data_IF_811096669818
#
_entry.id   IF_811096669818
#
_cell.length_a   1.000
_cell.length_b   1.000
_cell.length_c   1.000
_cell.angle_alpha   90.00
_cell.angle_beta   90.00
_cell.angle_gamma   90.00
#
_symmetry.space_group_name_H-M   'P 1'
#
loop_
_entity.id
_entity.type
_entity.pdbx_description
1 polymer ?
#
# COMPACT_ATOMS: atom_id res chain seq x y z
N UNK A 1 34.23 85.07 -21.70
CA UNK A 1 32.92 84.62 -20.63
C UNK A 1 32.51 83.48 -21.22
N UNK A 2 32.03 82.22 -21.32
CA UNK A 2 31.69 81.17 -21.49
C UNK A 2 31.93 80.03 -20.29
N UNK A 3 31.92 80.15 -19.52
CA UNK A 3 32.35 79.29 -18.45
C UNK A 3 31.10 78.55 -17.58
N UNK A 4 29.82 79.07 -18.13
CA UNK A 4 28.73 79.31 -16.42
C UNK A 4 27.45 77.96 -16.92
N UNK A 5 27.67 77.38 -18.08
CA UNK A 5 26.46 76.78 -18.44
C UNK A 5 26.46 75.16 -18.73
N UNK A 6 27.73 75.14 -18.45
CA UNK A 6 27.78 73.62 -19.01
C UNK A 6 28.21 72.53 -17.64
N UNK A 7 27.74 73.13 -16.15
CA UNK A 7 27.47 72.31 -14.81
C UNK A 7 26.39 71.71 -14.82
N UNK A 8 25.48 72.60 -14.72
CA UNK A 8 23.52 71.93 -14.80
C UNK A 8 23.44 71.32 -15.32
N UNK A 9 23.78 71.15 -17.23
CA UNK A 9 23.29 70.19 -18.17
C UNK A 9 23.97 69.09 -17.50
N UNK A 10 25.51 68.91 -17.10
CA UNK A 10 26.18 67.87 -17.02
C UNK A 10 25.18 67.07 -15.42
N UNK A 11 24.60 67.84 -14.65
CA UNK A 11 24.55 66.82 -13.56
C UNK A 11 22.96 66.67 -13.89
N UNK A 12 22.21 67.20 -14.82
CA UNK A 12 20.88 66.74 -15.39
C UNK A 12 21.32 65.55 -16.12
N UNK A 13 21.86 65.23 -16.91
CA UNK A 13 22.53 63.80 -17.65
C UNK A 13 22.88 62.66 -16.82
N UNK A 14 23.53 63.44 -16.03
CA UNK A 14 23.73 62.27 -14.86
C UNK A 14 23.23 61.89 -13.98
N UNK A 15 21.94 62.52 -13.93
CA UNK A 15 20.75 61.93 -12.71
C UNK A 15 19.82 61.41 -13.47
N UNK A 16 19.44 61.36 -14.95
CA UNK A 16 18.58 60.87 -16.08
C UNK A 16 19.38 59.78 -16.55
N UNK A 17 20.77 59.66 -16.11
CA UNK A 17 21.50 57.83 -16.46
C UNK A 17 21.41 57.35 -14.96
N UNK A 18 21.21 57.73 -13.88
CA UNK A 18 21.43 57.04 -13.19
C UNK A 18 19.88 56.54 -13.07
N UNK A 19 18.44 57.12 -12.72
CA UNK A 19 17.12 56.91 -13.03
C UNK A 19 16.69 56.17 -14.07
N UNK A 20 17.54 55.66 -15.23
CA UNK A 20 17.64 54.97 -16.26
C UNK A 20 17.98 53.63 -15.99
N UNK A 21 19.26 53.78 -15.34
CA UNK A 21 20.22 52.50 -14.71
C UNK A 21 19.26 52.12 -13.64
N UNK A 22 18.53 52.66 -12.34
CA UNK A 22 17.81 52.12 -11.12
C UNK A 22 16.76 51.56 -12.27
N UNK A 23 15.82 52.54 -12.99
CA UNK A 23 14.74 52.06 -13.32
C UNK A 23 14.81 50.58 -14.47
N UNK A 24 15.90 50.69 -15.10
CA UNK A 24 16.81 48.92 -15.72
C UNK A 24 16.71 47.80 -14.77
N UNK A 25 16.87 48.20 -13.78
CA UNK A 25 17.67 47.25 -12.71
C UNK A 25 16.07 46.83 -11.89
N UNK A 26 15.26 47.47 -11.90
CA UNK A 26 13.89 47.43 -11.18
C UNK A 26 12.96 46.30 -12.24
N UNK A 27 13.05 46.91 -13.63
CA UNK A 27 12.61 46.16 -14.52
C UNK A 27 13.19 45.11 -14.63
N UNK A 28 14.14 44.67 -14.56
CA UNK A 28 15.17 43.32 -14.51
C UNK A 28 14.80 42.27 -13.43
N UNK A 29 14.45 43.11 -12.08
CA UNK A 29 13.94 42.53 -10.82
C UNK A 29 12.31 42.26 -10.98
N UNK A 30 11.83 42.96 -11.54
CA UNK A 30 10.13 42.80 -12.10
C UNK A 30 9.73 41.59 -13.28
N UNK A 31 11.13 41.41 -14.17
CA UNK A 31 11.07 40.56 -15.14
C UNK A 31 11.49 39.28 -14.88
N UNK A 32 12.31 39.34 -13.63
CA UNK A 32 12.74 38.21 -13.34
C UNK A 32 11.46 37.10 -12.98
N UNK A 33 11.28 35.79 -13.71
CA UNK A 33 9.72 35.02 -13.48
C UNK A 33 9.84 34.92 -12.22
N UNK A 34 8.64 35.04 -11.33
CA UNK A 34 8.62 34.64 -9.80
C UNK A 34 8.38 33.11 -10.21
N UNK A 35 8.69 32.46 -10.03
CA UNK A 35 8.90 31.39 -10.41
C UNK A 35 7.88 30.61 -9.72
N UNK A 36 7.32 29.55 -10.24
CA UNK A 36 6.15 28.80 -9.82
C UNK A 36 5.87 28.62 -8.20
N UNK A 37 4.98 29.02 -8.02
CA UNK A 37 4.73 29.07 -6.07
C UNK A 37 6.05 27.70 -5.55
N UNK A 38 6.55 26.70 -5.47
CA UNK A 38 7.27 25.65 -5.34
C UNK A 38 8.81 26.46 -5.96
N UNK A 39 9.68 26.26 -5.02
CA UNK A 39 10.63 26.11 -5.17
C UNK A 39 10.99 24.90 -6.29
N UNK A 40 12.44 25.12 -6.99
CA UNK A 40 13.36 23.23 -7.18
C UNK A 40 12.95 22.43 -6.09
N UNK A 41 13.82 22.88 -4.68
CA UNK A 41 13.59 22.46 -3.82
C UNK A 41 12.30 21.01 -3.06
N UNK A 42 11.35 22.15 -3.21
CA UNK A 42 9.67 21.91 -2.99
C UNK A 42 9.26 21.32 -4.09
N UNK A 43 9.75 21.13 -5.66
CA UNK A 43 9.30 20.57 -6.50
C UNK A 43 10.12 19.32 -6.97
N UNK A 44 11.09 18.63 -6.46
CA UNK A 44 11.81 17.90 -6.35
C UNK A 44 11.07 16.89 -4.98
N UNK A 45 10.91 17.45 -3.82
CA UNK A 45 10.60 16.71 -2.49
C UNK A 45 8.85 16.79 -2.84
N UNK A 46 8.08 17.49 -3.91
CA UNK A 46 6.87 16.83 -4.44
C UNK A 46 6.36 15.78 -5.31
N UNK A 47 7.44 15.82 -6.04
CA UNK A 47 8.06 14.64 -7.24
C UNK A 47 8.29 13.37 -6.59
N UNK A 48 9.09 13.46 -5.63
CA UNK A 48 9.52 12.34 -4.75
C UNK A 48 8.60 11.85 -3.99
N UNK A 49 7.67 12.42 -2.95
CA UNK A 49 6.62 12.15 -2.41
C UNK A 49 5.26 11.31 -3.32
N UNK A 50 5.21 11.94 -4.30
CA UNK A 50 4.50 11.54 -5.38
C UNK A 50 4.62 10.40 -6.31
N UNK A 51 6.03 9.94 -6.29
CA UNK A 51 6.58 8.88 -6.89
C UNK A 51 6.35 7.74 -5.86
N UNK A 52 6.77 8.04 -4.10
CA UNK A 52 6.26 7.27 -2.87
C UNK A 52 5.29 6.48 -2.93
N UNK A 53 4.16 7.46 -3.11
CA UNK A 53 2.77 7.01 -3.03
C UNK A 53 2.38 6.67 -4.39
N UNK A 54 3.04 6.37 -5.84
CA UNK A 54 2.61 5.48 -6.63
C UNK A 54 3.31 4.20 -6.75
N UNK A 55 4.53 3.67 -5.93
CA UNK A 55 4.95 2.52 -5.56
C UNK A 55 4.29 2.24 -4.78
N UNK A 56 3.94 2.44 -3.35
CA UNK A 56 3.15 2.17 -2.34
C UNK A 56 1.81 1.50 -2.65
N UNK A 57 0.82 2.34 -3.92
CA UNK A 57 -0.57 1.51 -4.08
C UNK A 57 0.38 0.40 -4.91
N UNK A 58 0.76 0.40 -5.71
CA UNK A 58 1.27 -0.86 -6.43
C UNK A 58 1.82 -2.17 -5.48
N UNK A 59 2.05 -1.75 -4.49
CA UNK A 59 2.97 -2.50 -3.52
C UNK A 59 1.27 -3.36 -2.24
N UNK A 60 -0.02 -2.68 -2.39
CA UNK A 60 -1.13 -3.03 -1.98
C UNK A 60 -1.22 -4.60 -1.23
N UNK A 61 -0.88 -4.71 -2.28
CA UNK A 61 -1.34 -6.53 -2.09
C UNK A 61 0.38 -7.49 -1.57
N UNK A 62 0.89 -6.55 -1.36
CA UNK A 62 2.03 -7.05 -0.69
C UNK A 62 3.28 -7.11 -2.09
N UNK A 63 4.76 -8.40 -2.04
CA UNK A 63 5.42 -8.46 -2.72
C UNK A 63 5.08 -9.62 -3.66
N UNK A 64 4.18 -9.38 -3.95
CA UNK A 64 3.74 -10.41 -5.45
C UNK A 64 3.95 -9.72 -6.58
N UNK A 65 4.40 -10.83 -7.56
CA UNK A 65 5.00 -10.69 -8.88
C UNK A 65 4.22 -9.47 -9.41
N UNK A 66 3.36 -9.60 -9.67
CA UNK A 66 2.48 -7.97 -10.38
C UNK A 66 2.68 -7.05 -9.62
N UNK A 67 2.55 -6.79 -8.89
CA UNK A 67 2.55 -5.84 -7.76
C UNK A 67 4.23 -5.10 -7.56
N UNK A 68 4.91 -6.14 -7.50
CA UNK A 68 6.28 -5.18 -7.68
C UNK A 68 6.91 -4.97 -8.91
N UNK A 69 6.47 -5.44 -9.83
CA UNK A 69 6.53 -5.17 -11.40
C UNK A 69 6.15 -3.97 -11.74
N UNK A 70 5.03 -3.47 -11.46
CA UNK A 70 4.62 -2.46 -11.37
C UNK A 70 5.11 -1.22 -10.77
N UNK A 71 5.73 -1.26 -9.53
CA UNK A 71 6.13 -0.33 -8.56
C UNK A 71 7.56 -0.43 -8.32
N UNK A 72 8.74 -1.54 -9.51
CA UNK A 72 9.48 -1.36 -9.77
C UNK A 72 10.39 0.00 -10.52
N UNK A 73 9.69 0.58 -11.67
CA UNK A 73 9.55 1.42 -12.13
C UNK A 73 9.78 3.26 -10.99
N UNK A 74 8.62 3.05 -10.26
CA UNK A 74 9.07 4.35 -9.19
C UNK A 74 9.74 4.03 -8.26
N UNK A 75 9.86 2.66 -7.35
CA UNK A 75 11.34 2.37 -6.88
C UNK A 75 12.79 2.92 -7.25
N UNK A 76 12.90 2.11 -8.29
CA UNK A 76 14.13 2.77 -9.32
C UNK A 76 14.40 4.48 -9.72
N UNK A 77 13.24 4.84 -10.15
CA UNK A 77 13.24 6.88 -10.26
C UNK A 77 13.45 7.19 -8.56
N UNK A 78 12.92 6.96 -7.50
CA UNK A 78 12.97 7.37 -6.36
C UNK A 78 14.42 7.30 -5.74
N UNK A 79 15.02 6.21 -6.45
CA UNK A 79 16.63 5.90 -5.72
C UNK A 79 17.24 7.08 -6.91
N UNK A 80 16.62 7.00 -8.24
CA UNK A 80 17.76 7.87 -9.35
C UNK A 80 19.12 6.63 -9.76
N UNK A 81 18.68 5.23 -9.72
CA UNK A 81 20.00 4.40 -10.24
C UNK A 81 19.59 4.15 -11.29
N UNK A 82 20.41 3.38 -12.18
CA UNK A 82 20.52 2.74 -13.26
C UNK A 82 19.76 1.70 -13.50
N UNK A 83 19.41 0.78 -12.28
CA UNK A 83 18.76 -0.33 -12.18
C UNK A 83 18.16 -0.74 -10.92
N UNK A 84 17.26 -1.75 -11.20
CA UNK A 84 17.03 -1.95 -9.12
C UNK A 84 16.47 -3.98 -9.61
N UNK A 85 16.47 -4.72 -8.70
CA UNK A 85 16.07 -5.96 -8.47
C UNK A 85 15.67 -5.33 -7.14
N UNK A 86 14.58 -6.20 -7.50
CA UNK A 86 13.85 -6.97 -5.73
C UNK A 86 13.52 -8.47 -5.93
N UNK A 87 13.87 -8.89 -4.65
CA UNK A 87 13.84 -10.76 -4.87
C UNK A 87 13.38 -11.09 -3.48
N UNK A 88 12.79 -11.89 -3.90
CA UNK A 88 11.92 -13.23 -2.53
C UNK A 88 13.11 -13.82 -2.24
N UNK A 89 12.64 -14.54 -0.33
CA UNK A 89 13.77 -15.61 -0.47
C UNK A 89 14.01 -16.55 -1.34
N UNK A 90 13.41 -17.28 -2.28
CA UNK A 90 13.24 -18.01 -3.52
C UNK A 90 13.74 -17.70 -4.20
N UNK A 91 14.50 -15.94 -4.84
CA UNK A 91 14.85 -15.65 -5.99
C UNK A 91 14.33 -14.20 -6.61
N UNK A 92 15.05 -14.40 -7.45
CA UNK A 92 14.36 -12.78 -8.56
C UNK A 92 13.23 -12.40 -8.82
N UNK A 93 12.35 -11.42 -8.28
CA UNK A 93 10.94 -11.51 -9.12
C UNK A 93 10.84 -10.35 -10.25
N UNK A 94 11.96 -9.51 -10.13
CA UNK A 94 12.39 -8.41 -10.86
C UNK A 94 13.00 -7.31 -10.92
N UNK A 95 13.47 -7.62 -12.21
CA UNK A 95 14.89 -6.72 -12.74
C UNK A 95 14.30 -5.05 -13.57
N UNK A 96 14.19 -4.06 -12.91
CA UNK A 96 14.21 -2.68 -13.44
C UNK A 96 14.88 -1.89 -14.11
N UNK A 97 14.95 -1.18 -15.05
CA UNK A 97 16.28 -0.50 -15.85
C UNK A 97 16.91 -1.59 -16.43
N UNK A 98 18.37 -0.68 -16.71
CA UNK A 98 19.50 -1.23 -17.77
C UNK A 98 20.20 -2.25 -16.91
N UNK A 99 20.69 -3.57 -18.28
CA UNK A 99 21.87 -4.77 -17.64
C UNK A 99 20.95 -5.86 -17.15
N UNK A 100 19.93 -6.37 -17.78
CA UNK A 100 18.70 -7.22 -17.11
C UNK A 100 19.45 -8.35 -17.69
N UNK A 101 21.18 -8.23 -18.29
CA UNK A 101 21.77 -9.86 -18.18
C UNK A 101 22.09 -10.32 -16.51
N UNK A 102 22.16 -9.41 -15.38
CA UNK A 102 22.20 -9.44 -14.37
C UNK A 102 21.10 -10.01 -13.20
N UNK A 103 19.91 -10.15 -13.55
CA UNK A 103 18.52 -10.54 -13.05
C UNK A 103 19.43 -12.07 -12.24
N UNK A 104 19.48 -12.95 -13.13
CA UNK A 104 20.12 -14.19 -12.64
C UNK A 104 21.44 -14.29 -10.93
N UNK A 105 21.75 -13.26 -11.76
CA UNK A 105 22.70 -13.00 -10.34
C UNK A 105 22.28 -12.26 -9.20
N UNK A 106 21.54 -11.60 -9.26
CA UNK A 106 20.44 -10.86 -8.30
C UNK A 106 20.10 -11.51 -6.85
N UNK A 107 19.88 -12.83 -6.94
CA UNK A 107 19.56 -13.56 -5.79
C UNK A 107 20.83 -13.62 -4.80
N UNK A 108 22.19 -14.36 -6.05
CA UNK A 108 23.18 -14.35 -5.14
C UNK A 108 23.94 -13.12 -4.65
N UNK A 109 23.89 -12.11 -4.95
CA UNK A 109 23.88 -10.82 -4.76
C UNK A 109 23.31 -10.43 -3.36
N UNK A 110 22.28 -10.60 -3.37
CA UNK A 110 21.03 -10.70 -2.16
C UNK A 110 22.00 -11.57 -0.85
N UNK A 111 22.36 -12.75 -1.22
CA UNK A 111 23.06 -13.80 0.00
C UNK A 111 23.60 -12.62 0.69
N UNK A 112 24.62 -12.20 1.19
CA UNK A 112 24.96 -11.64 2.80
C UNK A 112 24.44 -10.89 2.95
N UNK A 113 22.85 -10.22 2.64
CA UNK A 113 22.60 -9.18 2.79
C UNK A 113 21.07 -9.83 3.72
N UNK A 114 20.81 -11.15 2.84
CA UNK A 114 19.86 -12.14 3.88
C UNK A 114 20.26 -12.84 4.71
N UNK A 115 21.64 -12.81 4.69
CA UNK A 115 22.27 -13.74 6.00
C UNK A 115 22.94 -12.91 6.88
N UNK A 116 22.97 -11.96 6.66
CA UNK A 116 23.28 -10.57 8.03
C UNK A 116 22.13 -10.07 8.42
N UNK A 117 21.12 -10.14 7.62
CA UNK A 117 19.72 -8.69 7.78
C UNK A 117 19.70 -7.53 8.12
N UNK A 118 21.31 -7.06 7.13
CA UNK A 118 22.03 -5.50 7.22
C UNK A 118 21.94 -5.39 5.69
N UNK A 119 22.57 -4.43 5.56
CA UNK A 119 22.66 -3.71 4.19
C UNK A 119 23.75 -4.05 3.36
N UNK A 120 24.38 -4.02 2.66
CA UNK A 120 25.65 -4.65 2.16
C UNK A 120 26.37 -3.95 0.60
N UNK A 121 26.92 -3.16 0.90
CA UNK A 121 27.74 -2.81 -0.71
C UNK A 121 28.66 -4.24 -1.00
N UNK A 122 28.28 -3.85 -2.54
CA UNK A 122 28.71 -4.92 -3.01
C UNK A 122 29.74 -3.92 -4.47
N UNK A 123 31.13 -4.42 -4.15
CA UNK A 123 32.13 -3.99 -5.61
C UNK A 123 31.67 -4.17 -6.85
N UNK A 124 32.40 -3.86 -8.17
CA UNK A 124 32.91 -4.61 -8.91
C UNK A 124 33.22 -6.09 -9.23
N UNK A 125 34.33 -6.18 -8.41
CA UNK A 125 34.82 -7.97 -7.86
C UNK A 125 33.14 -8.52 -7.56
N UNK A 126 32.41 -7.89 -7.20
CA UNK A 126 31.38 -8.88 -6.33
C UNK A 126 30.57 -8.88 -7.78
N UNK A 127 30.05 -7.67 -8.37
CA UNK A 127 28.74 -7.83 -9.14
C UNK A 127 29.68 -8.34 -10.77
N UNK A 128 30.71 -9.14 -11.00
CA UNK A 128 31.51 -9.50 -12.32
C UNK A 128 30.96 -9.37 -13.73
N UNK A 129 30.68 -8.05 -13.96
CA UNK A 129 30.07 -7.90 -15.23
C UNK A 129 31.29 -8.28 -16.17
N UNK A 130 30.65 -8.98 -16.99
CA UNK A 130 31.45 -9.76 -18.37
C UNK A 130 31.40 -8.38 -19.35
N UNK A 131 30.34 -7.51 -19.46
CA UNK A 131 29.97 -6.54 -20.31
C UNK A 131 30.87 -4.88 -20.14
N UNK A 132 31.85 -4.72 -21.09
CA UNK A 132 32.67 -3.42 -20.22
C UNK A 132 31.64 -2.51 -21.12
N UNK A 133 30.90 -2.46 -21.73
CA UNK A 133 29.92 -1.16 -21.50
C UNK A 133 28.57 -0.92 -20.75
N UNK A 134 28.73 -2.09 -19.89
CA UNK A 134 27.35 -2.18 -19.26
C UNK A 134 27.57 -1.44 -17.86
N UNK A 135 26.83 -0.59 -17.28
CA UNK A 135 26.82 0.89 -16.31
C UNK A 135 26.75 0.07 -15.05
N UNK A 136 26.00 -1.30 -14.90
CA UNK A 136 26.33 -2.22 -13.54
C UNK A 136 27.31 -2.69 -13.15
N UNK A 137 28.19 -1.71 -12.62
CA UNK A 137 30.02 -1.99 -11.73
C UNK A 137 29.56 -2.36 -10.32
N UNK A 138 28.55 -1.68 -9.49
CA UNK A 138 28.31 -1.91 -8.19
C UNK A 138 27.18 -1.97 -7.81
N UNK A 139 26.95 -2.20 -6.84
CA UNK A 139 25.14 -2.69 -6.07
C UNK A 139 25.13 -1.99 -4.34
N UNK A 140 24.22 -1.72 -4.20
CA UNK A 140 23.99 -1.87 -2.56
C UNK A 140 22.67 -2.85 -2.66
N UNK A 141 22.72 -3.53 -1.56
CA UNK A 141 21.16 -4.38 -1.30
C UNK A 141 21.24 -4.40 0.33
N UNK A 142 19.84 -4.76 0.37
CA UNK A 142 19.10 -3.83 1.99
C UNK A 142 18.17 -5.19 1.86
N UNK A 143 18.18 -6.28 3.12
CA UNK A 143 16.87 -6.62 3.77
C UNK A 143 15.80 -5.92 3.24
N UNK A 144 14.44 -6.44 3.17
CA UNK A 144 13.31 -6.08 3.34
C UNK A 144 12.22 -6.77 4.73
N UNK A 145 12.43 -6.31 5.97
CA UNK A 145 11.98 -6.88 6.96
C UNK A 145 10.81 -6.36 7.90
N UNK A 146 9.62 -7.36 7.58
CA UNK A 146 8.48 -6.60 7.91
C UNK A 146 8.14 -7.44 8.74
N UNK A 147 7.54 -6.92 10.13
CA UNK A 147 7.27 -7.62 11.36
C UNK A 147 8.48 -8.48 12.22
N UNK A 148 9.59 -8.27 11.82
CA UNK A 148 10.61 -8.78 12.10
C UNK A 148 10.91 -10.09 11.46
N UNK A 149 10.58 -10.34 9.99
CA UNK A 149 10.80 -11.13 9.33
C UNK A 149 11.46 -10.81 8.10
N UNK A 150 12.40 -11.71 7.73
CA UNK A 150 12.82 -11.18 6.32
C UNK A 150 11.88 -11.77 5.15
N UNK A 151 11.25 -10.88 4.49
CA UNK A 151 10.51 -10.63 3.11
C UNK A 151 10.83 -11.09 1.86
N UNK A 152 12.13 -10.33 1.69
CA UNK A 152 12.73 -9.93 0.60
C UNK A 152 13.69 -9.33 0.74
N UNK A 153 14.63 -9.10 -0.22
CA UNK A 153 15.32 -8.11 -0.68
C UNK A 153 15.30 -6.86 -1.85
N UNK A 154 15.99 -5.81 -1.77
CA UNK A 154 16.27 -4.61 -2.50
C UNK A 154 17.30 -4.22 -3.08
N UNK A 155 17.89 -4.17 -4.43
CA UNK A 155 19.29 -3.62 -4.61
C UNK A 155 19.12 -2.60 -5.33
N UNK A 156 19.91 -1.59 -5.40
CA UNK A 156 20.44 -0.46 -6.54
C UNK A 156 21.52 -0.83 -6.99
N UNK A 157 21.45 -0.74 -8.10
CA UNK A 157 22.62 -0.96 -9.16
C UNK A 157 23.35 0.28 -9.89
N UNK A 158 24.64 0.61 -10.16
CA UNK A 158 24.96 1.64 -10.73
C UNK A 158 26.49 1.22 -11.07
N UNK A 159 27.03 2.62 -11.62
CA UNK A 159 28.46 2.50 -11.80
C UNK A 159 29.51 2.72 -10.70
N UNK A 160 28.73 2.97 -9.40
CA UNK A 160 29.24 3.35 -8.25
C UNK A 160 28.23 3.55 -6.81
N UNK A 161 28.67 2.93 -5.74
CA UNK A 161 27.65 3.08 -5.02
C UNK A 161 28.23 4.33 -3.83
N UNK A 162 27.72 4.80 -3.01
CA UNK A 162 27.29 5.92 -2.10
C UNK A 162 26.69 5.56 -0.82
N UNK A 163 27.21 6.48 0.08
CA UNK A 163 26.48 6.60 1.98
C UNK A 163 25.10 6.72 1.49
N UNK A 164 24.76 8.13 0.63
CA UNK A 164 23.88 8.22 0.16
C UNK A 164 22.89 7.46 -0.31
N UNK A 165 23.02 6.73 -0.83
CA UNK A 165 22.29 5.60 -1.90
C UNK A 165 21.96 4.28 -0.77
N UNK A 166 22.78 4.13 0.17
CA UNK A 166 22.70 3.43 0.68
C UNK A 166 21.64 3.76 1.68
N UNK A 167 21.49 4.97 2.38
CA UNK A 167 20.51 5.50 3.20
C UNK A 167 19.51 5.29 2.43
N UNK A 168 19.30 5.57 1.51
CA UNK A 168 18.12 5.92 0.30
C UNK A 168 16.78 4.44 -0.09
N UNK A 169 18.10 3.61 -0.19
CA UNK A 169 17.77 2.47 -0.36
C UNK A 169 16.88 1.53 0.87
N UNK A 170 17.86 2.23 2.37
CA UNK A 170 17.40 1.78 3.65
C UNK A 170 15.65 2.51 3.57
N UNK A 171 15.84 3.72 3.24
CA UNK A 171 14.03 4.08 3.13
C UNK A 171 13.21 3.10 2.56
N UNK A 172 14.02 3.04 1.37
CA UNK A 172 12.86 2.70 0.35
C UNK A 172 12.40 1.24 0.56
N UNK A 173 13.24 0.55 1.47
CA UNK A 173 13.29 -1.13 1.81
C UNK A 173 12.19 -0.94 2.59
N UNK A 174 12.30 0.06 3.98
CA UNK A 174 11.45 0.05 4.88
C UNK A 174 9.86 0.58 4.21
N UNK A 175 9.72 1.45 3.52
CA UNK A 175 8.53 1.87 2.87
C UNK A 175 7.91 0.45 2.34
N UNK A 176 8.85 -0.60 1.35
CA UNK A 176 7.87 -1.30 0.55
C UNK A 176 7.83 -2.56 2.21
N UNK A 177 8.60 -2.71 3.60
CA UNK A 177 8.09 -3.35 4.56
C UNK A 177 6.86 -2.85 5.09
N UNK A 178 6.42 -1.90 5.23
CA UNK A 178 5.60 -0.84 5.77
C UNK A 178 4.15 -2.02 4.94
N UNK A 179 4.23 -1.61 3.34
CA UNK A 179 3.28 -1.80 2.82
C UNK A 179 3.02 -3.60 2.98
N UNK A 180 3.96 -4.24 3.20
CA UNK A 180 3.51 -5.93 3.00
C UNK A 180 3.35 -5.94 4.25
N UNK A 181 3.32 -5.72 5.55
CA UNK A 181 2.34 -5.55 6.84
C UNK A 181 1.10 -5.00 6.34
N UNK A 182 0.90 -3.96 6.32
CA UNK A 182 -0.19 -3.10 5.82
C UNK A 182 -1.27 -4.72 5.16
N UNK A 183 -0.69 -5.09 3.82
CA UNK A 183 -1.65 -6.01 2.95
C UNK A 183 -1.59 -7.51 3.86
N UNK A 184 -0.61 -7.57 4.58
CA UNK A 184 -0.88 -9.06 5.36
C UNK A 184 -1.98 -8.52 6.74
N UNK A 185 -1.91 -7.45 7.44
CA UNK A 185 -2.99 -7.27 8.36
C UNK A 185 -4.53 -7.16 7.30
N UNK A 186 -4.55 -6.50 6.17
CA UNK A 186 -5.69 -6.04 5.22
C UNK A 186 -6.37 -7.88 5.34
N UNK A 187 -5.67 -8.89 4.82
CA UNK A 187 -5.77 -10.18 4.57
C UNK A 187 -6.73 -10.44 5.76
N UNK A 188 -5.83 -10.57 6.63
CA UNK A 188 -6.35 -11.13 7.98
C UNK A 188 -7.47 -10.68 8.37
N UNK A 189 -7.75 -9.46 8.36
CA UNK A 189 -8.99 -8.88 8.93
C UNK A 189 -10.02 -9.33 7.94
N UNK A 190 -9.75 -9.39 6.63
CA UNK A 190 -10.87 -10.09 5.84
C UNK A 190 -11.06 -11.32 6.02
N UNK A 191 -9.99 -12.52 6.47
CA UNK A 191 -10.15 -13.63 6.99
C UNK A 191 -11.34 -13.85 8.16
N UNK A 192 -10.84 -12.90 8.87
CA UNK A 192 -11.55 -12.47 10.45
C UNK A 192 -13.03 -11.98 10.07
N UNK A 193 -13.53 -11.53 9.07
CA UNK A 193 -14.48 -11.08 8.57
C UNK A 193 -15.31 -12.15 8.07
N UNK A 194 -14.97 -13.04 6.78
CA UNK A 194 -15.19 -14.07 6.30
C UNK A 194 -15.80 -15.63 7.45
N UNK A 195 -14.40 -15.71 8.72
CA UNK A 195 -14.96 -16.01 9.63
C UNK A 195 -16.27 -16.29 10.73
N UNK A 196 -16.28 -14.88 10.85
CA UNK A 196 -17.41 -14.12 11.77
C UNK A 196 -18.70 -14.70 10.87
N UNK A 197 -18.43 -14.42 9.30
CA UNK A 197 -19.94 -14.24 8.90
C UNK A 197 -20.19 -16.20 8.26
N UNK A 198 -19.33 -16.70 8.57
CA UNK A 198 -19.34 -18.61 8.50
C UNK A 198 -20.05 -18.83 9.69
N UNK A 199 -19.64 -18.45 10.81
CA UNK A 199 -19.87 -18.77 11.92
C UNK A 199 -21.44 -18.00 12.30
N UNK A 200 -21.50 -16.84 11.89
CA UNK A 200 -22.75 -16.62 12.04
C UNK A 200 -23.89 -17.23 11.28
N UNK A 201 -23.84 -17.83 9.62
CA UNK A 201 -24.66 -18.29 9.34
C UNK A 201 -24.41 -20.28 9.16
N UNK A 202 -23.66 -20.66 10.61
CA UNK A 202 -24.02 -21.72 10.96
C UNK A 202 -24.65 -21.84 12.55
N UNK A 203 -25.02 -20.37 12.51
CA UNK A 203 -25.43 -20.17 14.21
C UNK A 203 -27.36 -20.79 13.74
N UNK A 204 -27.79 -20.81 12.48
CA UNK A 204 -28.81 -21.43 11.82
C UNK A 204 -28.99 -22.44 10.93
N UNK A 205 -29.20 -23.75 11.66
CA UNK A 205 -28.95 -24.64 10.36
C UNK A 205 -29.65 -24.39 9.15
N UNK A 206 -29.36 -24.21 7.71
CA UNK A 206 -30.20 -24.15 6.68
C UNK A 206 -31.39 -25.45 6.31
N UNK A 207 -30.52 -26.52 6.97
CA UNK A 207 -31.45 -27.76 6.87
C UNK A 207 -32.85 -27.75 7.75
N UNK A 208 -32.74 -26.81 9.11
CA UNK A 208 -33.87 -26.68 10.23
C UNK A 208 -34.74 -25.28 9.44
N UNK A 209 -34.30 -24.37 8.50
CA UNK A 209 -35.25 -23.55 8.35
C UNK A 209 -35.51 -23.93 6.71
N UNK A 210 -35.44 -24.86 6.15
CA UNK A 210 -35.97 -25.63 5.00
C UNK A 210 -37.46 -26.71 5.58
N UNK A 211 -36.46 -26.96 6.17
CA UNK A 211 -37.46 -28.46 7.12
C UNK A 211 -38.41 -27.80 7.97
N UNK A 212 -38.94 -26.60 8.64
CA UNK A 212 -39.28 -25.76 9.32
C UNK A 212 -40.42 -24.82 8.40
N UNK A 213 -40.00 -24.54 7.45
CA UNK A 213 -40.66 -23.88 6.04
C UNK A 213 -41.46 -24.74 5.62
N UNK A 214 -40.79 -26.12 5.22
CA UNK A 214 -41.74 -27.07 4.85
C UNK A 214 -42.76 -27.76 5.24
N UNK A 215 -42.84 -27.83 6.76
CA UNK A 215 -43.57 -28.25 8.12
C UNK A 215 -44.85 -27.02 7.64
N UNK A 216 -44.34 -25.80 7.83
CA UNK A 216 -45.39 -24.66 7.84
C UNK A 216 -46.39 -24.82 6.07
N UNK A 217 -45.54 -25.12 5.38
CA UNK A 217 -46.32 -25.13 4.02
C UNK A 217 -47.38 -26.06 4.32
N UNK A 218 -47.44 -27.37 4.92
CA UNK A 218 -48.48 -28.65 4.85
C UNK A 218 -49.26 -27.67 5.50
N UNK A 219 -49.34 -26.86 6.50
CA UNK A 219 -50.83 -26.41 7.27
C UNK A 219 -51.24 -25.47 6.73
N UNK A 220 -50.73 -24.70 5.66
CA UNK A 220 -51.50 -23.29 4.99
C UNK A 220 -52.42 -23.81 3.82
N UNK A 221 -52.90 -24.75 3.59
CA UNK A 221 -54.18 -25.26 3.24
C UNK A 221 -55.34 -26.03 3.73
N UNK A 222 -54.34 -26.86 4.72
CA UNK A 222 -55.30 -27.56 6.18
C UNK A 222 -55.70 -27.04 6.87
N UNK A 223 -54.55 -26.21 7.49
CA UNK A 223 -54.95 -25.32 9.29
C UNK A 223 -54.65 -23.85 9.28
N UNK A 224 -54.60 -22.83 8.48
CA UNK A 224 -54.29 -21.86 8.12
C UNK A 224 -54.16 -20.67 9.59
N UNK A 225 -55.02 -20.95 10.44
CA UNK A 225 -54.36 -20.75 11.74
C UNK A 225 -52.94 -21.34 12.57
N UNK A 226 -53.03 -22.46 12.21
CA UNK A 226 -51.95 -23.04 12.82
C UNK A 226 -50.49 -22.88 11.74
N UNK A 227 -50.82 -22.43 11.07
CA UNK A 227 -49.55 -22.18 9.67
C UNK A 227 -49.07 -20.80 10.05
N UNK A 228 -50.43 -19.49 10.52
CA UNK A 228 -49.57 -18.37 11.07
C UNK A 228 -48.95 -18.54 12.14
N UNK A 229 -49.46 -19.29 13.49
CA UNK A 229 -48.61 -19.54 14.76
C UNK A 229 -47.30 -19.79 14.40
N UNK A 230 -46.93 -21.18 13.51
CA UNK A 230 -45.66 -21.88 13.10
C UNK A 230 -44.82 -20.72 12.36
N UNK A 231 -45.49 -19.73 11.86
CA UNK A 231 -44.53 -18.19 11.13
C UNK A 231 -44.36 -17.41 12.06
N UNK A 232 -44.81 -17.10 12.89
CA UNK A 232 -44.58 -16.35 13.95
C UNK A 232 -43.62 -16.64 15.49
N UNK A 233 -43.30 -18.02 15.86
CA UNK A 233 -42.60 -18.71 16.05
C UNK A 233 -41.08 -18.94 15.45
N UNK A 234 -41.18 -19.03 14.33
CA UNK A 234 -39.87 -19.38 13.39
C UNK A 234 -39.26 -17.89 13.01
N UNK A 235 -40.03 -16.94 13.18
CA UNK A 235 -39.66 -15.41 13.11
C UNK A 235 -39.11 -14.88 13.74
N UNK A 236 -39.68 -15.39 15.40
CA UNK A 236 -39.06 -15.44 16.86
C UNK A 236 -37.93 -16.16 16.83
N UNK A 237 -37.91 -16.86 16.38
CA UNK A 237 -36.65 -17.96 16.00
C UNK A 237 -35.84 -17.48 16.06
N UNK A 238 -36.07 -17.47 14.74
CA UNK A 238 -35.20 -16.54 14.03
C UNK A 238 -34.27 -15.51 13.87
N UNK A 239 -35.24 -14.12 15.03
CA UNK A 239 -34.49 -13.05 15.59
C UNK A 239 -34.14 -13.41 16.54
N UNK A 240 -34.55 -14.29 17.45
CA UNK A 240 -33.17 -14.64 18.18
C UNK A 240 -32.03 -15.09 18.13
N UNK A 241 -31.87 -16.11 17.30
CA UNK A 241 -30.24 -17.00 16.72
C UNK A 241 -29.89 -15.64 15.97
N UNK A 242 -30.52 -14.65 15.51
CA UNK A 242 -29.44 -13.38 14.26
C UNK A 242 -29.37 -12.41 15.46
N UNK A 243 -29.97 -12.40 16.63
CA UNK A 243 -29.82 -11.08 17.54
C UNK A 243 -28.10 -10.93 17.74
N UNK A 244 -27.75 -10.31 17.61
CA UNK A 244 -26.25 -9.47 17.80
C UNK A 244 -26.21 -9.00 19.42
N UNK A 245 -26.59 -9.77 20.45
CA UNK A 245 -27.02 -9.72 21.81
C UNK A 245 -25.24 -9.97 22.25
N UNK A 246 -25.11 -8.97 23.95
CA UNK A 246 -24.04 -9.66 24.11
C UNK A 246 -23.53 -10.75 24.99
N UNK A 247 -22.03 -11.17 24.71
CA UNK A 247 -21.76 -12.35 25.47
C UNK A 247 -22.06 -13.42 26.52
N UNK A 248 -23.51 -12.41 27.27
CA UNK A 248 -24.14 -13.76 28.21
C UNK A 248 -25.86 -12.98 27.39
N UNK A 249 -26.44 -14.20 27.77
CA UNK A 249 -27.94 -14.29 27.54
C UNK A 249 -28.49 -15.11 29.05
N UNK A 250 -29.76 -14.72 29.25
CA UNK A 250 -30.96 -15.40 30.19
C UNK A 250 -30.95 -16.64 30.37
N UNK A 251 -30.94 -17.34 31.08
CA UNK A 251 -31.28 -18.79 31.09
C UNK A 251 -33.31 -18.83 31.11
N UNK A 252 -33.72 -17.62 31.04
CA UNK A 252 -35.37 -17.69 30.97
C UNK A 252 -35.34 -17.52 29.30
N UNK A 253 -34.22 -16.49 28.91
CA UNK A 253 -34.16 -16.21 27.46
C UNK A 253 -33.96 -17.60 26.37
N UNK A 254 -32.54 -18.31 26.75
CA UNK A 254 -32.46 -19.47 26.47
C UNK A 254 -33.55 -20.62 26.30
N UNK A 255 -33.90 -21.11 27.72
CA UNK A 255 -35.50 -21.90 27.49
C UNK A 255 -36.64 -21.61 26.46
N UNK A 256 -36.89 -20.30 26.30
CA UNK A 256 -38.38 -19.82 25.30
C UNK A 256 -37.64 -20.36 23.96
N UNK A 257 -36.73 -19.78 23.98
CA UNK A 257 -35.61 -19.74 22.33
C UNK A 257 -36.09 -22.18 21.99
N UNK A 258 -35.73 -22.45 23.46
CA UNK A 258 -36.00 -23.96 22.98
C UNK A 258 -36.86 -24.44 22.84
N UNK A 259 -37.87 -23.50 23.69
CA UNK A 259 -39.32 -23.48 23.15
C UNK A 259 -39.73 -23.67 21.58
N UNK A 260 -39.52 -22.26 21.33
CA UNK A 260 -40.30 -21.84 19.88
C UNK A 260 -39.24 -23.24 19.36
N UNK A 261 -38.44 -23.51 18.99
CA UNK A 261 -37.56 -24.60 18.64
C UNK A 261 -38.28 -26.21 18.46
N UNK A 262 -38.19 -26.42 19.95
CA UNK A 262 -39.85 -27.70 19.87
C UNK A 262 -41.21 -27.57 19.19
N UNK A 263 -41.74 -26.53 19.23
CA UNK A 263 -43.08 -26.40 18.37
C UNK A 263 -42.37 -26.32 17.17
N UNK A 264 -41.81 -25.86 16.75
CA UNK A 264 -41.57 -25.73 15.21
C UNK A 264 -41.05 -27.64 14.58
N UNK A 265 -40.55 -27.77 15.52
CA UNK A 265 -39.80 -29.32 15.12
C UNK A 265 -40.49 -30.30 15.59
N UNK A 266 -41.87 -30.30 16.31
CA UNK A 266 -43.23 -30.75 16.89
C UNK A 266 -44.14 -31.07 15.54
N UNK A 267 -44.48 -29.56 14.86
CA UNK A 267 -44.93 -29.79 13.45
C UNK A 267 -44.45 -30.72 12.58
N UNK A 268 -43.31 -30.43 12.26
CA UNK A 268 -42.59 -31.28 11.58
C UNK A 268 -42.54 -32.75 11.72
N UNK A 269 -42.64 -33.16 13.10
CA UNK A 269 -42.43 -34.50 13.33
C UNK A 269 -44.02 -35.24 13.71
N UNK A 270 -45.09 -34.90 13.84
CA UNK A 270 -45.90 -34.76 14.18
C UNK A 270 -45.82 -35.37 15.98
N UNK A 271 -46.79 -35.62 16.83
CA UNK A 271 -47.14 -36.73 17.83
C UNK A 271 -46.28 -38.09 18.25
N UNK A 272 -45.11 -38.05 17.44
CA UNK A 272 -44.26 -39.46 17.81
C UNK A 272 -43.18 -39.29 18.71
#
# INVERSE_FOLDING_TARGET
MTTGLHLPTAIVVATTLVLLWVLGQVIVRARRPRGGFLSDADRATHETLHTASLAARELREGLDDSGVTRAAPHLRAMLGTPAIAVCDPTGPIVWEGVGEHHLTSAHGHAEQARRTGRTVALTERDVRCPDPDCPVRAAVVTPIVADGRLVGTIAAYGPSVTSGLALALEEVARLVADQVELAELDLERTRAVEAELRALRAQISPHFVYNSLAAIATFVRTDPDRARELLLEFADFTRYALRRGGAFTTLREELQNVERYLVLEQARFGDR
#
